data_IF_414500109878
#
_entry.id   IF_414500109878
#
_cell.length_a   1.000
_cell.length_b   1.000
_cell.length_c   1.000
_cell.angle_alpha   90.00
_cell.angle_beta   90.00
_cell.angle_gamma   90.00
#
_symmetry.space_group_name_H-M   'P 1'
#
loop_
_entity.id
_entity.type
_entity.pdbx_description
1 polymer ?
#
# COMPACT_ATOMS: atom_id res chain seq x y z
N UNK A 1 16.46 65.00 8.60
CA UNK A 1 17.28 63.43 7.95
C UNK A 1 16.47 62.97 8.82
N UNK A 2 15.74 61.73 9.34
CA UNK A 2 15.49 60.62 10.22
C UNK A 2 15.97 59.63 9.20
N UNK A 3 17.16 58.58 10.64
CA UNK A 3 17.54 57.39 10.17
C UNK A 3 16.66 56.54 10.19
N UNK A 4 16.38 56.00 9.77
CA UNK A 4 15.45 54.33 9.47
C UNK A 4 16.27 53.53 10.11
N UNK A 5 16.21 53.36 11.35
CA UNK A 5 16.79 51.99 11.94
C UNK A 5 15.63 50.84 12.04
N UNK A 6 16.33 49.91 10.78
CA UNK A 6 15.76 49.02 10.59
C UNK A 6 15.27 47.73 11.56
N UNK A 7 14.08 47.31 11.59
CA UNK A 7 13.94 46.51 12.51
C UNK A 7 14.71 45.54 12.60
N UNK A 8 15.27 44.59 13.65
CA UNK A 8 16.49 43.33 13.77
C UNK A 8 15.18 42.57 14.58
N UNK A 9 15.74 41.27 14.22
CA UNK A 9 14.53 40.06 15.05
C UNK A 9 15.69 39.56 16.20
N UNK A 10 15.06 39.15 17.45
CA UNK A 10 15.89 39.05 18.46
C UNK A 10 15.72 36.80 18.39
N UNK A 11 17.72 36.51 18.12
CA UNK A 11 17.51 35.28 17.70
C UNK A 11 16.93 34.21 18.74
N UNK A 12 16.63 34.73 19.90
CA UNK A 12 15.98 33.76 21.35
C UNK A 12 14.76 33.75 20.87
N UNK A 13 13.92 34.56 21.05
CA UNK A 13 12.71 34.66 21.04
C UNK A 13 11.72 34.58 19.74
N UNK A 14 12.64 35.26 19.01
CA UNK A 14 11.88 35.66 17.60
C UNK A 14 10.75 37.12 17.24
N UNK A 15 10.74 37.83 18.68
CA UNK A 15 10.39 38.93 18.59
C UNK A 15 11.46 40.33 17.70
N UNK A 16 10.14 41.44 16.82
CA UNK A 16 10.94 42.17 15.97
C UNK A 16 11.28 43.57 17.86
N UNK A 17 12.62 43.76 17.33
CA UNK A 17 13.41 44.84 18.04
C UNK A 17 13.80 45.85 17.36
N UNK A 18 13.60 47.26 17.96
CA UNK A 18 14.20 48.04 17.05
C UNK A 18 15.11 48.79 17.83
N UNK A 19 16.46 48.29 17.15
CA UNK A 19 17.78 48.97 17.99
C UNK A 19 17.87 50.42 18.36
N UNK A 20 17.43 50.70 19.89
CA UNK A 20 17.80 51.70 20.07
C UNK A 20 19.34 52.20 20.91
N UNK A 21 19.30 53.23 21.41
CA UNK A 21 21.17 53.44 22.25
C UNK A 21 20.90 52.50 23.92
N UNK A 22 19.37 52.11 24.11
CA UNK A 22 19.06 51.47 25.33
C UNK A 22 18.44 49.66 25.58
N UNK A 23 18.61 49.19 24.08
CA UNK A 23 18.34 47.85 24.11
C UNK A 23 19.71 46.95 24.39
N UNK A 24 19.05 46.29 24.68
CA UNK A 24 20.22 45.12 25.31
C UNK A 24 20.71 44.35 23.77
N UNK A 25 22.09 44.46 24.05
CA UNK A 25 22.99 44.11 22.60
C UNK A 25 23.89 43.27 22.89
N UNK A 26 24.68 41.76 22.68
CA UNK A 26 25.79 40.93 22.23
C UNK A 26 26.43 40.87 21.21
N UNK A 27 27.80 41.12 21.42
CA UNK A 27 28.32 40.59 20.58
C UNK A 27 28.79 39.57 19.89
N UNK A 28 28.70 38.41 19.11
CA UNK A 28 29.22 36.98 18.90
C UNK A 28 29.31 37.11 17.37
N UNK A 29 30.98 36.29 17.19
CA UNK A 29 31.16 36.04 16.11
C UNK A 29 31.78 37.23 14.55
N UNK A 30 32.10 38.36 15.50
CA UNK A 30 31.37 40.21 15.52
C UNK A 30 30.39 40.87 14.25
N UNK A 31 29.48 40.28 14.76
CA UNK A 31 28.07 40.52 14.53
C UNK A 31 27.45 41.07 15.89
N UNK A 32 26.67 41.91 15.88
CA UNK A 32 26.64 42.86 16.68
C UNK A 32 24.67 41.74 16.97
N UNK A 33 23.67 41.30 17.81
CA UNK A 33 22.81 41.25 18.02
C UNK A 33 21.87 42.04 19.02
N UNK A 34 20.95 42.18 19.14
CA UNK A 34 19.85 43.19 19.30
C UNK A 34 19.14 42.22 19.97
N UNK A 35 18.73 42.18 21.29
CA UNK A 35 17.37 41.60 22.28
C UNK A 35 16.03 42.07 22.90
N UNK A 36 14.88 41.96 22.69
CA UNK A 36 13.90 42.52 23.47
C UNK A 36 14.10 42.51 24.73
N UNK A 37 14.68 41.94 25.36
CA UNK A 37 14.68 41.92 27.01
C UNK A 37 16.34 41.22 27.52
N UNK A 38 16.51 41.69 29.11
CA UNK A 38 17.77 41.22 29.72
C UNK A 38 17.61 39.68 29.54
N UNK A 39 16.92 38.95 30.00
CA UNK A 39 16.59 37.70 30.11
C UNK A 39 16.89 36.97 28.70
N UNK A 40 16.25 37.31 27.73
CA UNK A 40 17.26 37.03 26.19
C UNK A 40 18.40 37.33 26.30
N UNK A 41 18.94 38.30 25.88
CA UNK A 41 20.58 38.36 26.56
C UNK A 41 21.41 37.72 27.01
N UNK A 42 20.99 37.13 28.14
CA UNK A 42 21.29 36.40 29.25
C UNK A 42 21.36 34.77 28.32
N UNK A 43 20.55 34.54 28.17
CA UNK A 43 20.15 33.30 27.19
C UNK A 43 21.06 33.06 25.83
N UNK A 44 21.55 34.16 25.49
CA UNK A 44 22.30 34.07 24.28
C UNK A 44 23.68 33.85 24.51
N UNK A 45 23.94 34.92 25.60
CA UNK A 45 25.08 34.79 26.18
C UNK A 45 25.74 33.47 26.61
N UNK A 46 24.79 32.42 27.32
CA UNK A 46 24.78 31.38 27.81
C UNK A 46 25.36 30.17 26.56
N UNK A 47 24.19 30.48 25.61
CA UNK A 47 24.45 29.21 24.61
C UNK A 47 24.60 29.96 23.05
N UNK A 48 25.62 30.42 22.38
CA UNK A 48 25.36 31.44 21.62
C UNK A 48 25.45 30.56 20.73
N UNK A 49 26.13 29.65 20.22
CA UNK A 49 25.87 28.47 19.23
C UNK A 49 24.32 27.91 18.78
N UNK A 50 23.05 27.92 19.64
CA UNK A 50 22.18 27.31 19.45
C UNK A 50 21.21 28.17 18.76
N UNK A 51 21.51 29.75 18.99
CA UNK A 51 20.96 30.53 18.17
C UNK A 51 21.64 31.15 17.01
N UNK A 52 23.11 31.04 16.69
CA UNK A 52 23.77 31.62 15.80
C UNK A 52 24.16 30.27 14.38
N UNK A 53 22.84 29.66 14.49
CA UNK A 53 23.28 28.52 13.42
C UNK A 53 22.27 27.95 12.65
N UNK A 54 22.24 27.90 11.65
CA UNK A 54 21.16 27.89 10.19
C UNK A 54 20.30 28.56 9.90
N UNK A 55 20.34 29.38 8.61
CA UNK A 55 19.24 29.96 8.44
C UNK A 55 18.35 28.58 7.84
N UNK A 56 17.49 28.83 8.88
CA UNK A 56 15.64 28.66 8.68
C UNK A 56 14.96 29.53 7.81
N UNK A 57 15.17 29.81 6.57
CA UNK A 57 14.41 29.70 5.66
C UNK A 57 13.53 28.60 5.15
N UNK A 58 12.57 28.66 5.84
CA UNK A 58 11.45 27.59 5.47
C UNK A 58 10.96 27.45 4.56
N UNK A 59 11.50 26.48 3.45
CA UNK A 59 10.86 26.57 2.63
C UNK A 59 8.88 26.34 2.29
N UNK A 60 8.40 27.24 1.71
CA UNK A 60 7.05 27.15 1.48
C UNK A 60 7.08 26.20 0.58
N UNK A 61 5.74 25.32 0.38
CA UNK A 61 5.61 23.65 -0.28
C UNK A 61 5.86 23.44 -1.53
N UNK A 62 7.00 23.49 -2.04
CA UNK A 62 7.19 23.02 -3.23
C UNK A 62 7.08 21.14 -3.16
N UNK A 63 5.85 21.14 -4.02
CA UNK A 63 4.99 19.91 -5.00
C UNK A 63 6.36 19.18 -4.53
N UNK A 64 5.69 18.09 -4.06
CA UNK A 64 6.50 16.81 -4.01
C UNK A 64 7.21 15.87 -5.48
N UNK A 65 7.89 16.17 -5.97
CA UNK A 65 8.54 15.36 -7.17
C UNK A 65 10.18 14.80 -6.91
N UNK A 66 10.57 13.43 -6.81
CA UNK A 66 11.58 12.92 -7.14
C UNK A 66 12.72 12.57 -5.95
N UNK A 67 12.22 11.82 -4.84
CA UNK A 67 13.42 11.08 -4.04
C UNK A 67 12.81 9.74 -4.57
N UNK A 68 13.86 9.51 -5.82
CA UNK A 68 13.76 8.31 -6.24
C UNK A 68 14.10 7.16 -5.38
N UNK A 69 12.95 6.80 -4.64
CA UNK A 69 12.75 5.33 -4.13
C UNK A 69 13.30 4.39 -5.17
N UNK A 70 14.56 3.72 -4.48
CA UNK A 70 14.70 2.58 -5.76
C UNK A 70 14.09 1.34 -5.02
N UNK A 71 13.42 0.50 -5.63
CA UNK A 71 12.29 -0.22 -5.14
C UNK A 71 13.60 -1.83 -5.93
N UNK A 72 13.05 -2.76 -5.23
CA UNK A 72 14.31 -4.01 -4.87
C UNK A 72 12.99 -5.20 -4.78
N UNK A 73 13.34 -6.35 -5.35
CA UNK A 73 12.94 -7.42 -4.72
C UNK A 73 13.10 -8.37 -3.51
N UNK A 74 12.44 -8.90 -2.28
CA UNK A 74 13.03 -9.44 -1.43
C UNK A 74 13.99 -10.74 -2.07
N UNK A 75 13.26 -11.37 -2.91
CA UNK A 75 14.46 -12.82 -3.16
C UNK A 75 15.36 -12.41 -3.88
N UNK A 76 15.32 -11.53 -5.04
CA UNK A 76 16.53 -10.68 -5.80
C UNK A 76 16.56 -9.19 -5.45
N UNK A 77 17.74 -9.35 -4.67
CA UNK A 77 17.90 -7.66 -3.96
C UNK A 77 18.76 -7.37 -4.91
N UNK A 78 19.77 -7.95 -6.19
CA UNK A 78 20.36 -7.38 -7.59
C UNK A 78 19.44 -6.58 -8.39
N UNK A 79 17.96 -7.16 -8.20
CA UNK A 79 17.10 -6.20 -8.95
C UNK A 79 16.62 -4.48 -8.37
N UNK A 80 17.01 -3.73 -8.73
CA UNK A 80 16.47 -2.51 -8.55
C UNK A 80 16.11 -1.60 -9.41
N UNK A 81 15.01 -1.41 -9.27
CA UNK A 81 13.76 -0.33 -10.00
C UNK A 81 13.13 1.06 -9.22
N UNK A 82 13.43 2.12 -10.09
CA UNK A 82 13.09 3.65 -10.28
C UNK A 82 11.43 4.00 -9.45
N UNK A 83 10.78 2.68 -9.64
CA UNK A 83 9.46 2.74 -9.17
C UNK A 83 8.48 1.68 -8.52
N UNK A 84 7.54 1.36 -7.93
CA UNK A 84 7.12 0.37 -7.73
C UNK A 84 6.61 -0.45 -9.15
N UNK A 85 6.69 -2.06 -9.08
CA UNK A 85 6.72 -2.51 -9.61
C UNK A 85 6.58 -3.91 -9.57
N UNK A 86 6.82 -4.77 -11.24
CA UNK A 86 7.03 -6.26 -10.78
C UNK A 86 8.43 -6.35 -11.18
N UNK A 87 9.11 -7.54 -10.15
CA UNK A 87 10.26 -8.06 -9.76
C UNK A 87 10.39 -8.79 -11.99
N UNK A 88 11.32 -8.63 -12.67
CA UNK A 88 11.60 -8.79 -13.62
C UNK A 88 12.18 -10.80 -13.77
N UNK A 89 12.80 -11.28 -12.64
CA UNK A 89 13.26 -12.33 -12.58
C UNK A 89 12.48 -13.09 -11.79
N UNK A 90 10.95 -13.02 -11.05
CA UNK A 90 10.63 -13.93 -10.35
C UNK A 90 9.07 -13.66 -10.73
N UNK A 91 8.35 -12.48 -10.95
CA UNK A 91 7.27 -11.79 -11.03
C UNK A 91 6.48 -10.97 -9.22
N UNK A 92 7.25 -11.24 -8.64
CA UNK A 92 6.96 -10.35 -7.11
C UNK A 92 6.90 -9.24 -7.09
N UNK A 93 6.18 -8.62 -6.39
CA UNK A 93 6.02 -7.13 -6.06
C UNK A 93 7.46 -6.59 -5.98
N UNK A 94 8.11 -5.21 -5.64
CA UNK A 94 9.38 -4.34 -6.16
C UNK A 94 8.91 -3.88 -4.16
N UNK A 95 9.81 -3.67 -3.18
CA UNK A 95 9.56 -3.32 -2.43
C UNK A 95 10.31 -1.84 -2.13
N UNK A 96 10.22 -0.94 -1.35
CA UNK A 96 11.11 0.24 -1.70
C UNK A 96 12.39 -0.06 -0.79
N UNK A 97 13.16 0.11 -1.58
CA UNK A 97 14.85 0.02 -0.57
C UNK A 97 14.97 1.40 -0.11
N UNK A 98 15.64 1.58 1.12
CA UNK A 98 16.07 2.74 1.66
C UNK A 98 15.27 3.98 2.07
N UNK A 99 14.13 3.64 2.46
CA UNK A 99 13.26 4.30 3.06
C UNK A 99 13.65 3.67 4.57
N UNK A 100 14.20 4.30 5.35
CA UNK A 100 13.98 3.92 7.05
C UNK A 100 12.50 4.31 7.11
N UNK A 101 11.92 2.92 7.26
CA UNK A 101 10.79 2.70 8.04
C UNK A 101 11.07 3.54 9.09
N UNK A 102 10.58 4.20 8.97
CA UNK A 102 10.22 5.64 10.61
C UNK A 102 10.25 4.83 11.66
N UNK A 103 11.51 4.64 12.56
CA UNK A 103 11.66 3.77 13.00
C UNK A 103 10.96 3.53 14.26
N UNK A 104 9.91 2.28 14.49
CA UNK A 104 8.41 2.92 14.60
C UNK A 104 9.31 2.90 16.40
N UNK A 105 8.45 4.18 16.77
CA UNK A 105 8.95 5.06 18.20
C UNK A 105 8.06 3.77 19.00
N UNK A 106 8.97 3.02 19.43
CA UNK A 106 9.03 1.87 20.71
C UNK A 106 8.64 2.44 21.54
N UNK A 107 7.18 2.83 21.63
CA UNK A 107 6.03 3.25 23.13
C UNK A 107 6.09 1.63 23.95
N UNK A 108 6.72 2.04 25.00
CA UNK A 108 6.46 0.90 26.10
C UNK A 108 5.40 0.93 27.04
N UNK A 109 4.21 0.16 27.07
CA UNK A 109 3.33 -0.02 27.79
C UNK A 109 3.02 -0.70 28.76
N UNK A 110 2.44 -0.72 29.98
CA UNK A 110 2.64 -1.88 31.09
C UNK A 110 1.13 -2.22 30.90
N UNK A 111 1.20 -4.00 31.09
CA UNK A 111 0.12 -5.15 30.46
C UNK A 111 -1.10 -4.93 31.48
N UNK A 112 -0.81 -4.01 32.53
CA UNK A 112 -1.94 -3.89 33.68
C UNK A 112 -2.02 -2.60 34.08
N UNK A 113 -1.69 -1.37 33.63
CA UNK A 113 -2.12 -0.25 33.30
C UNK A 113 -1.54 0.55 31.96
N UNK A 114 -2.53 0.16 30.83
CA UNK A 114 -2.83 0.74 29.65
C UNK A 114 -2.53 2.02 29.65
N UNK A 115 -2.52 3.10 30.43
CA UNK A 115 -2.67 4.34 30.19
C UNK A 115 -1.50 4.98 30.57
N UNK A 116 0.08 3.89 31.02
CA UNK A 116 1.30 4.47 31.12
C UNK A 116 1.53 3.61 29.62
N UNK A 117 1.88 5.12 28.81
CA UNK A 117 2.97 5.00 27.85
C UNK A 117 4.51 5.64 28.10
N UNK A 118 5.37 5.03 27.37
CA UNK A 118 6.67 5.80 27.88
C UNK A 118 7.40 5.27 26.63
N UNK A 119 8.61 6.13 26.42
CA UNK A 119 9.20 5.96 25.19
C UNK A 119 10.52 5.45 25.30
N UNK A 120 10.54 5.02 26.57
CA UNK A 120 12.15 3.65 27.04
C UNK A 120 11.40 2.94 27.09
N UNK A 121 12.23 1.48 27.38
CA UNK A 121 12.11 0.68 28.52
C UNK A 121 12.07 0.73 29.92
N UNK A 122 12.04 0.11 30.66
CA UNK A 122 11.61 0.24 32.43
C UNK A 122 10.65 -0.43 33.15
N UNK A 123 10.24 0.08 34.43
CA UNK A 123 9.03 -0.57 35.31
C UNK A 123 8.44 0.56 35.12
N UNK A 124 6.88 0.09 35.48
CA UNK A 124 6.06 0.84 35.56
C UNK A 124 6.01 1.53 36.82
N UNK A 125 5.72 2.93 36.45
CA UNK A 125 5.38 3.75 38.00
C UNK A 125 3.98 3.30 38.80
N UNK A 126 3.53 2.92 38.38
CA UNK A 126 1.71 2.29 39.29
C UNK A 126 1.84 1.46 39.46
N UNK A 127 2.80 -0.12 39.41
CA UNK A 127 2.84 -0.82 39.77
C UNK A 127 4.20 -1.80 39.48
N UNK A 128 5.17 -1.38 39.15
CA UNK A 128 6.74 -2.03 38.96
C UNK A 128 7.15 -2.90 38.30
N UNK A 129 5.62 -3.77 37.84
CA UNK A 129 6.32 -4.48 36.03
C UNK A 129 6.75 -3.80 34.98
N UNK A 130 7.81 -4.94 34.44
CA UNK A 130 8.54 -4.61 33.36
C UNK A 130 7.70 -4.21 32.10
N UNK A 131 8.15 -2.98 31.63
CA UNK A 131 7.34 -2.70 30.38
C UNK A 131 7.23 -2.69 29.11
N UNK A 132 6.18 -3.20 28.57
CA UNK A 132 6.53 -4.27 27.28
C UNK A 132 6.34 -2.93 25.78
N UNK A 133 7.13 -3.51 24.79
CA UNK A 133 6.94 -3.14 23.70
C UNK A 133 5.45 -3.09 22.89
N UNK A 134 4.94 -1.75 22.53
CA UNK A 134 4.30 -2.00 21.59
C UNK A 134 4.59 -0.92 20.44
N UNK A 135 5.15 -1.56 19.32
CA UNK A 135 5.10 -0.97 18.13
C UNK A 135 4.02 -0.70 17.14
N UNK A 136 3.70 0.58 17.14
CA UNK A 136 2.84 1.46 16.31
C UNK A 136 2.95 1.53 15.32
N UNK A 137 1.81 -0.03 14.44
CA UNK A 137 2.27 -0.49 13.19
C UNK A 137 1.43 1.22 11.88
N UNK A 138 3.07 2.07 11.70
CA UNK A 138 2.72 2.88 10.17
C UNK A 138 1.71 2.45 9.30
N UNK A 139 0.91 3.11 9.33
CA UNK A 139 -0.53 3.13 8.12
C UNK A 139 0.58 2.49 7.09
N UNK A 140 1.22 1.14 6.68
CA UNK A 140 1.46 0.83 5.26
C UNK A 140 0.48 1.29 4.49
N UNK A 141 0.90 1.05 2.56
CA UNK A 141 0.30 2.00 1.70
C UNK A 141 -0.89 1.06 1.18
N UNK A 142 -2.05 1.15 2.00
CA UNK A 142 -3.54 0.75 1.73
C UNK A 142 -4.10 0.55 0.16
N UNK A 143 -3.40 1.08 -0.62
CA UNK A 143 -3.55 1.21 -2.37
C UNK A 143 -3.09 -0.17 -2.95
N UNK A 144 -2.52 -0.68 -2.62
CA UNK A 144 -2.45 -2.62 -3.12
C UNK A 144 -3.80 -3.16 -2.37
N UNK A 145 -3.75 -3.29 -1.07
CA UNK A 145 -4.66 -3.77 -0.43
C UNK A 145 -6.29 -3.62 -1.22
N UNK A 146 -6.32 -2.39 -1.10
CA UNK A 146 -7.69 -1.95 -1.62
C UNK A 146 -7.92 -2.41 -3.28
N UNK A 147 -6.82 -2.45 -4.14
CA UNK A 147 -6.99 -2.61 -4.95
C UNK A 147 -7.27 -4.49 -5.12
N UNK A 148 -6.43 -5.27 -4.29
CA UNK A 148 -7.04 -6.73 -4.50
C UNK A 148 -8.69 -6.97 -3.56
N UNK A 149 -8.43 -6.50 -2.71
CA UNK A 149 -9.47 -6.23 -1.80
C UNK A 149 -11.14 -6.09 -2.67
N UNK A 150 -10.76 -5.29 -3.84
CA UNK A 150 -11.92 -4.84 -4.42
C UNK A 150 -12.07 -6.10 -5.83
N UNK A 151 -11.12 -6.26 -6.04
CA UNK A 151 -11.25 -7.36 -7.05
C UNK A 151 -11.64 -8.61 -7.04
N UNK A 152 -11.14 -8.70 -5.38
CA UNK A 152 -11.74 -10.21 -4.99
C UNK A 152 -13.37 -9.84 -3.97
N UNK A 153 -13.75 -9.06 -3.93
CA UNK A 153 -15.20 -8.86 -3.63
C UNK A 153 -15.93 -8.66 -5.07
N UNK A 154 -15.61 -8.35 -5.99
CA UNK A 154 -16.12 -8.10 -7.31
C UNK A 154 -16.19 -9.06 -7.75
N UNK A 155 -14.92 -10.08 -7.93
CA UNK A 155 -14.43 -11.77 -8.07
C UNK A 155 -16.06 -12.29 -7.57
N UNK A 156 -15.66 -12.24 -5.78
CA UNK A 156 -16.77 -13.21 -5.32
C UNK A 156 -18.29 -13.20 -5.34
N UNK A 157 -18.62 -12.04 -5.79
CA UNK A 157 -20.46 -11.48 -5.71
C UNK A 157 -20.52 -11.80 -7.10
N UNK A 158 -19.40 -11.47 -8.58
CA UNK A 158 -20.18 -12.30 -9.72
C UNK A 158 -19.74 -13.74 -9.73
N UNK A 159 -18.82 -14.51 -9.06
CA UNK A 159 -18.74 -15.60 -9.04
C UNK A 159 -19.88 -16.59 -8.45
N UNK A 160 -20.39 -16.08 -7.12
CA UNK A 160 -21.76 -16.40 -6.47
C UNK A 160 -22.68 -16.88 -7.55
N UNK A 161 -23.69 -16.26 -8.24
CA UNK A 161 -24.25 -16.61 -8.60
C UNK A 161 -24.22 -17.92 -10.00
N UNK A 162 -22.91 -18.41 -10.55
CA UNK A 162 -22.32 -18.90 -11.65
C UNK A 162 -22.33 -19.94 -10.35
N UNK A 163 -21.48 -20.25 -9.34
CA UNK A 163 -21.62 -21.42 -8.54
C UNK A 163 -22.97 -21.89 -8.07
N UNK A 164 -23.98 -21.25 -7.68
CA UNK A 164 -25.17 -21.23 -7.35
C UNK A 164 -25.80 -22.01 -8.89
N UNK A 165 -25.88 -21.83 -10.10
CA UNK A 165 -26.41 -21.93 -11.23
C UNK A 165 -25.73 -23.68 -11.62
N UNK A 166 -24.71 -23.63 -11.55
CA UNK A 166 -23.98 -24.99 -11.32
C UNK A 166 -23.87 -25.45 -10.02
N UNK A 167 -23.98 -25.75 -9.20
CA UNK A 167 -24.68 -26.79 -7.93
C UNK A 167 -25.87 -26.67 -7.99
N UNK A 168 -26.96 -25.67 -8.39
CA UNK A 168 -27.99 -25.98 -8.57
C UNK A 168 -28.89 -27.15 -9.54
N UNK A 169 -27.83 -26.53 -10.76
CA UNK A 169 -28.65 -27.54 -11.48
C UNK A 169 -28.24 -29.04 -11.39
N UNK A 170 -26.92 -29.70 -10.65
CA UNK A 170 -27.00 -31.13 -10.51
C UNK A 170 -27.56 -31.43 -8.75
N UNK A 171 -28.27 -30.31 -8.16
CA UNK A 171 -28.66 -31.24 -6.83
C UNK A 171 -30.87 -30.74 -7.09
N UNK A 172 -30.87 -30.31 -7.95
CA UNK A 172 -32.16 -29.57 -8.33
C UNK A 172 -32.56 -29.94 -9.99
N UNK A 173 -32.68 -30.41 -10.62
CA UNK A 173 -32.44 -31.32 -11.83
C UNK A 173 -33.79 -30.49 -12.81
N UNK A 174 -35.11 -31.03 -11.75
CA UNK A 174 -36.01 -31.03 -13.02
C UNK A 174 -36.72 -29.33 -12.38
N UNK A 175 -36.41 -29.07 -11.04
CA UNK A 175 -36.73 -27.48 -10.84
C UNK A 175 -35.74 -26.30 -12.00
N UNK A 176 -34.75 -26.35 -12.18
CA UNK A 176 -34.27 -25.78 -12.97
C UNK A 176 -34.33 -26.19 -14.67
N UNK A 177 -34.55 -27.32 -14.81
CA UNK A 177 -34.68 -27.29 -16.03
C UNK A 177 -36.53 -26.69 -17.10
N UNK A 178 -36.94 -26.74 -16.02
CA UNK A 178 -38.42 -25.15 -16.03
C UNK A 178 -38.27 -24.10 -16.04
N UNK A 179 -37.39 -23.44 -15.41
CA UNK A 179 -36.84 -22.37 -15.35
C UNK A 179 -35.74 -21.65 -16.21
N UNK A 180 -35.15 -22.56 -16.84
CA UNK A 180 -33.67 -21.81 -17.79
C UNK A 180 -33.64 -22.96 -18.57
N UNK A 181 -33.51 -22.58 -19.86
CA UNK A 181 -33.36 -23.38 -21.18
C UNK A 181 -31.51 -23.44 -20.84
N UNK A 182 -31.04 -24.85 -20.56
CA UNK A 182 -29.41 -25.25 -20.46
C UNK A 182 -28.60 -24.25 -21.71
N UNK A 183 -28.82 -24.27 -22.62
CA UNK A 183 -28.14 -23.27 -23.78
C UNK A 183 -27.56 -21.76 -22.89
N UNK A 184 -28.98 -21.38 -22.49
CA UNK A 184 -29.75 -19.96 -21.72
C UNK A 184 -28.41 -19.68 -20.39
N UNK A 185 -28.44 -20.72 -20.14
CA UNK A 185 -27.61 -21.17 -18.40
C UNK A 185 -25.80 -21.13 -18.68
N UNK A 186 -25.76 -21.42 -19.70
CA UNK A 186 -24.11 -21.37 -19.95
C UNK A 186 -23.69 -19.98 -20.49
N UNK A 187 -24.91 -19.48 -21.35
CA UNK A 187 -24.42 -17.51 -21.83
C UNK A 187 -24.47 -17.42 -20.50
N UNK A 188 -24.96 -17.49 -19.65
CA UNK A 188 -25.47 -16.51 -18.37
C UNK A 188 -23.64 -16.60 -17.48
N UNK A 189 -23.40 -17.73 -17.56
CA UNK A 189 -22.68 -18.25 -16.57
C UNK A 189 -21.33 -17.62 -17.69
N UNK A 190 -21.38 -17.80 -18.99
CA UNK A 190 -19.93 -17.40 -19.22
C UNK A 190 -19.95 -15.58 -19.05
N UNK A 191 -21.09 -15.22 -18.94
CA UNK A 191 -21.02 -13.78 -19.23
C UNK A 191 -20.33 -13.25 -18.03
N UNK A 192 -21.12 -14.15 -16.50
CA UNK A 192 -20.32 -13.61 -15.30
C UNK A 192 -18.90 -14.00 -14.85
N UNK A 193 -18.77 -15.13 -15.63
CA UNK A 193 -18.05 -15.88 -14.96
C UNK A 193 -16.23 -14.96 -15.99
N UNK A 194 -16.46 -14.46 -16.99
CA UNK A 194 -15.44 -13.69 -18.27
C UNK A 194 -14.85 -12.66 -17.24
N UNK A 195 -15.31 -11.70 -17.16
CA UNK A 195 -14.66 -10.92 -15.80
C UNK A 195 -14.39 -11.22 -14.62
N UNK A 196 -14.88 -11.74 -14.27
CA UNK A 196 -13.85 -12.60 -12.97
C UNK A 196 -13.07 -13.16 -13.65
N UNK A 197 -12.37 -14.18 -14.33
CA UNK A 197 -11.04 -14.93 -15.07
C UNK A 197 -10.34 -13.17 -15.62
N UNK A 198 -11.05 -12.60 -16.82
CA UNK A 198 -10.23 -11.97 -17.25
C UNK A 198 -9.31 -10.31 -16.09
N UNK A 199 -10.62 -9.92 -15.78
CA UNK A 199 -10.33 -8.73 -14.92
C UNK A 199 -9.99 -9.13 -13.63
N UNK A 200 -10.09 -9.94 -12.90
CA UNK A 200 -9.93 -10.44 -11.42
C UNK A 200 -8.70 -11.14 -11.91
N UNK A 201 -8.95 -12.15 -12.55
CA UNK A 201 -7.48 -12.83 -12.63
C UNK A 201 -6.53 -12.41 -13.13
N UNK A 202 -6.49 -11.48 -13.94
CA UNK A 202 -5.84 -10.67 -15.02
C UNK A 202 -4.11 -10.68 -14.37
N UNK A 203 -4.34 -10.34 -12.87
CA UNK A 203 -2.85 -10.27 -11.99
C UNK A 203 -2.11 -11.90 -12.42
N UNK A 204 -3.06 -13.15 -11.99
CA UNK A 204 -2.32 -14.33 -11.96
C UNK A 204 -1.88 -14.38 -13.02
N UNK A 205 -2.32 -14.17 -14.46
CA UNK A 205 -1.68 -14.49 -15.51
C UNK A 205 -0.72 -13.67 -16.39
N UNK A 206 -0.07 -12.46 -15.54
CA UNK A 206 0.58 -11.97 -15.98
C UNK A 206 1.65 -12.39 -15.17
N UNK A 207 1.89 -12.72 -13.84
CA UNK A 207 2.76 -13.85 -12.71
C UNK A 207 3.06 -14.93 -13.31
N UNK A 208 2.15 -15.78 -13.65
CA UNK A 208 1.81 -16.86 -14.42
C UNK A 208 2.67 -16.84 -15.67
N UNK A 209 2.51 -15.73 -16.68
CA UNK A 209 3.61 -15.97 -17.69
C UNK A 209 4.99 -15.54 -17.52
N UNK A 210 5.28 -14.35 -16.55
CA UNK A 210 6.40 -14.00 -16.21
C UNK A 210 7.42 -15.52 -15.46
N UNK A 211 6.49 -16.14 -14.72
CA UNK A 211 7.15 -17.51 -14.49
C UNK A 211 7.89 -18.50 -15.27
N UNK A 212 7.01 -18.54 -16.05
CA UNK A 212 7.09 -19.48 -16.90
C UNK A 212 8.37 -18.89 -18.44
N UNK A 213 8.30 -17.59 -18.57
CA UNK A 213 9.19 -16.74 -19.29
C UNK A 213 10.78 -17.31 -18.27
N UNK A 214 10.84 -17.13 -17.21
CA UNK A 214 11.79 -17.23 -16.37
C UNK A 214 12.44 -18.27 -15.55
N UNK A 215 11.31 -19.62 -16.18
CA UNK A 215 11.66 -20.79 -16.16
C UNK A 215 11.45 -21.06 -14.21
N UNK A 216 11.09 -20.19 -13.59
CA UNK A 216 10.85 -20.41 -12.24
C UNK A 216 9.40 -21.18 -12.03
N UNK A 217 9.27 -21.92 -11.96
CA UNK A 217 7.43 -22.58 -11.75
C UNK A 217 7.21 -22.33 -10.57
N UNK A 218 6.08 -21.93 -10.12
CA UNK A 218 5.49 -21.54 -8.98
C UNK A 218 3.97 -21.61 -9.20
N UNK A 219 3.16 -21.22 -8.05
CA UNK A 219 1.50 -21.20 -7.85
C UNK A 219 0.75 -20.50 -8.90
N UNK A 220 1.50 -19.28 -8.95
CA UNK A 220 0.62 -18.43 -10.46
C UNK A 220 0.88 -19.26 -11.45
N UNK A 221 2.01 -20.27 -12.02
CA UNK A 221 1.68 -20.80 -13.21
C UNK A 221 0.56 -21.64 -13.00
N UNK A 222 0.61 -22.62 -12.29
CA UNK A 222 -0.30 -23.65 -11.92
C UNK A 222 -2.00 -22.99 -12.05
N UNK A 223 -2.16 -22.03 -11.33
CA UNK A 223 -3.35 -20.97 -11.10
C UNK A 223 -3.58 -20.61 -12.72
N UNK A 224 -2.89 -19.61 -13.25
CA UNK A 224 -2.98 -19.69 -14.23
C UNK A 224 -3.30 -20.22 -15.53
N UNK A 225 -2.48 -21.74 -15.35
CA UNK A 225 -2.47 -22.82 -16.42
C UNK A 225 -4.26 -23.24 -16.55
N UNK A 226 -4.67 -23.60 -15.02
CA UNK A 226 -5.98 -24.42 -14.98
C UNK A 226 -7.30 -23.25 -15.32
N UNK A 227 -6.90 -22.20 -15.25
CA UNK A 227 -8.18 -21.17 -15.37
C UNK A 227 -7.89 -20.70 -16.58
N UNK A 228 -7.14 -20.38 -17.48
CA UNK A 228 -7.07 -20.52 -18.64
C UNK A 228 -7.78 -21.72 -19.27
N UNK A 229 -7.01 -22.33 -19.09
CA UNK A 229 -7.94 -23.69 -19.72
C UNK A 229 -9.21 -24.36 -19.52
N UNK A 230 -9.56 -24.50 -18.49
CA UNK A 230 -11.08 -24.32 -18.18
C UNK A 230 -12.01 -23.10 -18.92
N UNK A 231 -11.60 -21.59 -18.91
CA UNK A 231 -12.22 -20.39 -19.49
C UNK A 231 -12.08 -21.04 -20.57
N UNK A 232 -10.86 -21.14 -21.33
CA UNK A 232 -10.79 -21.26 -23.05
C UNK A 232 -11.97 -22.38 -23.68
N UNK A 233 -11.73 -23.63 -22.85
CA UNK A 233 -12.52 -24.57 -23.16
C UNK A 233 -13.73 -24.37 -22.86
N UNK A 234 -14.36 -23.77 -22.01
CA UNK A 234 -15.85 -23.64 -21.83
C UNK A 234 -16.01 -22.65 -22.84
N UNK A 235 -15.46 -21.59 -23.40
CA UNK A 235 -16.18 -20.73 -24.30
C UNK A 235 -16.09 -21.54 -25.41
N UNK A 236 -15.30 -22.29 -25.85
CA UNK A 236 -15.11 -23.36 -27.26
C UNK A 236 -16.80 -23.75 -27.13
N UNK A 237 -16.56 -24.65 -25.67
CA UNK A 237 -17.90 -25.45 -25.78
C UNK A 237 -19.21 -24.43 -25.71
N UNK A 238 -19.05 -23.19 -25.87
CA UNK A 238 -20.50 -22.43 -25.48
C UNK A 238 -20.83 -21.32 -26.76
N UNK A 239 -19.33 -21.41 -27.38
CA UNK A 239 -19.76 -20.25 -29.05
C UNK A 239 -19.59 -21.40 -29.86
N UNK A 240 -19.04 -22.60 -30.18
CA UNK A 240 -18.50 -23.54 -31.28
C UNK A 240 -18.79 -24.88 -30.72
N UNK A 241 -20.22 -25.78 -30.21
CA UNK A 241 -20.01 -26.91 -29.82
C UNK A 241 -20.30 -27.70 -30.98
N UNK A 242 -20.39 -27.38 -32.40
CA UNK A 242 -20.22 -28.44 -33.36
C UNK A 242 -18.88 -28.71 -33.59
N UNK A 243 -18.11 -28.54 -33.15
CA UNK A 243 -16.75 -29.07 -32.61
C UNK A 243 -16.34 -30.22 -32.51
N UNK A 244 -17.06 -30.67 -31.37
CA UNK A 244 -17.33 -31.37 -30.28
C UNK A 244 -17.46 -32.87 -30.79
N UNK A 245 -17.32 -34.00 -30.84
CA UNK A 245 -18.17 -35.16 -31.09
C UNK A 245 -19.36 -35.41 -30.31
N UNK A 246 -20.52 -36.08 -30.66
CA UNK A 246 -21.77 -36.80 -30.05
C UNK A 246 -21.86 -36.95 -28.90
N UNK A 247 -20.53 -37.68 -28.45
CA UNK A 247 -20.40 -38.57 -27.26
C UNK A 247 -20.42 -37.51 -26.33
N UNK A 248 -19.94 -36.19 -26.46
CA UNK A 248 -19.71 -35.28 -25.71
C UNK A 248 -20.69 -34.53 -24.85
N UNK A 249 -21.79 -34.33 -26.03
CA UNK A 249 -22.94 -34.22 -25.55
C UNK A 249 -23.80 -34.96 -24.31
N UNK A 250 -23.82 -33.84 -23.44
CA UNK A 250 -25.06 -34.19 -22.28
C UNK A 250 -26.45 -34.43 -22.62
N UNK A 251 -27.20 -35.00 -21.59
CA UNK A 251 -28.66 -35.46 -21.95
C UNK A 251 -29.52 -34.56 -22.46
N UNK A 252 -29.00 -33.22 -22.44
CA UNK A 252 -29.36 -32.04 -22.77
C UNK A 252 -29.19 -31.56 -23.68
N UNK A 253 -28.40 -32.07 -24.24
CA UNK A 253 -27.58 -31.57 -25.74
C UNK A 253 -26.93 -30.49 -26.07
N UNK A 254 -26.17 -30.03 -24.88
CA UNK A 254 -25.05 -28.82 -24.41
C UNK A 254 -23.61 -30.04 -24.03
N UNK A 255 -23.11 -29.50 -24.53
CA UNK A 255 -21.60 -29.68 -23.63
C UNK A 255 -21.15 -29.43 -22.37
N UNK A 256 -20.79 -30.00 -21.38
CA UNK A 256 -20.47 -29.45 -20.48
C UNK A 256 -19.86 -28.42 -20.40
N UNK A 257 -19.94 -27.44 -19.69
CA UNK A 257 -18.31 -26.24 -19.44
C UNK A 257 -18.09 -26.48 -17.72
N UNK A 258 -17.29 -25.35 -17.48
CA UNK A 258 -16.04 -24.87 -16.27
C UNK A 258 -16.04 -23.88 -16.10
N UNK A 259 -16.78 -23.37 -16.24
CA UNK A 259 -17.05 -21.33 -15.73
C UNK A 259 -16.98 -21.13 -14.15
N UNK A 260 -17.66 -22.67 -13.43
CA UNK A 260 -17.82 -22.22 -12.42
C UNK A 260 -16.40 -22.42 -11.63
N UNK A 261 -15.48 -23.43 -12.24
CA UNK A 261 -13.94 -23.72 -11.93
C UNK A 261 -12.73 -22.66 -12.42
N UNK A 262 -13.04 -21.79 -13.46
CA UNK A 262 -12.56 -20.60 -13.52
C UNK A 262 -12.84 -19.35 -12.75
#
# INVERSE_FOLDING_TARGET
MGDQQKAVRDPVCGMTVEPDASTAHAEHAGMKYYFCSQRCCDKFVAEPSRYTGAKQAEPEPAMASDAKTVYTCPMHPEVKQPGPGVCPKCGMSLEPMGVPSVAPKTEYTCPMHPEVVQDHPGNCPKCGMALEPRTVAVEEDDAELRDMTRRFWVGAVLSMPVLFSAMGAEFWPDLFAGFIDPRNRQWLEMLLASPVVLWGGWPFFVRGWQSLVTRNLNMFTLIGLGVAVAWSYSMVAALVPGIFPLSVFNEMGVVPVYFEAA
#
